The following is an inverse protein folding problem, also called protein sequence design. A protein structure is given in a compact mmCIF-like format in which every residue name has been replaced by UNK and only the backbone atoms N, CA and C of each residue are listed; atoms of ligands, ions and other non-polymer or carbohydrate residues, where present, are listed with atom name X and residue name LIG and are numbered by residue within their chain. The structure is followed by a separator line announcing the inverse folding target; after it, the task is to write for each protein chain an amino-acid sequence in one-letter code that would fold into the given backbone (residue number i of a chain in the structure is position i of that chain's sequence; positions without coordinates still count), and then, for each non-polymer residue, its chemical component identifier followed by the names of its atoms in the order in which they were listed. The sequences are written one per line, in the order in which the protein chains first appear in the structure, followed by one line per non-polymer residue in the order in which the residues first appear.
data_IF_692187872398
#
_entry.id   IF_692187872398
#
_cell.length_a   1.000
_cell.length_b   1.000
_cell.length_c   1.000
_cell.angle_alpha   90.00
_cell.angle_beta   90.00
_cell.angle_gamma   90.00
#
_symmetry.space_group_name_H-M   'P 1'
#
loop_
_entity.id
_entity.type
_entity.pdbx_description
1 polymer ?
#
# COMPACT_ATOMS: atom_id res chain seq x y z
N UNK A 1 -50.27 -24.89 20.41
CA UNK A 1 -49.24 -26.00 18.92
C UNK A 1 -48.95 -25.03 18.05
N UNK A 2 -50.21 -24.07 17.13
CA UNK A 2 -49.41 -23.09 16.14
C UNK A 2 -48.80 -22.21 16.45
N UNK A 3 -48.92 -21.01 17.76
CA UNK A 3 -48.11 -20.40 18.13
C UNK A 3 -46.52 -21.11 18.27
N UNK A 4 -46.23 -22.23 19.02
CA UNK A 4 -45.24 -22.71 19.51
C UNK A 4 -44.40 -23.01 17.76
N UNK A 5 -45.24 -23.57 17.14
CA UNK A 5 -44.11 -23.69 15.84
C UNK A 5 -43.92 -22.48 15.24
N UNK A 6 -44.50 -21.78 15.02
CA UNK A 6 -44.21 -19.93 14.47
C UNK A 6 -42.78 -19.82 14.97
N UNK A 7 -42.80 -19.86 16.63
CA UNK A 7 -41.82 -19.36 18.16
C UNK A 7 -40.33 -20.53 16.90
N UNK A 8 -40.72 -21.66 16.58
CA UNK A 8 -39.73 -22.75 16.22
C UNK A 8 -39.26 -22.37 15.21
N UNK A 9 -40.10 -21.74 14.37
CA UNK A 9 -39.83 -21.22 12.95
C UNK A 9 -38.87 -20.40 13.02
N UNK A 10 -39.08 -19.34 13.66
CA UNK A 10 -38.55 -18.23 13.79
C UNK A 10 -37.18 -18.48 14.26
N UNK A 11 -37.18 -19.35 15.25
CA UNK A 11 -35.62 -19.72 16.04
C UNK A 11 -34.88 -20.40 14.86
N UNK A 12 -35.27 -21.23 13.85
CA UNK A 12 -34.58 -21.96 13.12
C UNK A 12 -34.18 -21.26 11.94
N UNK A 13 -35.18 -20.33 11.18
CA UNK A 13 -34.80 -19.21 10.57
C UNK A 13 -33.68 -18.09 10.92
N UNK A 14 -33.86 -18.09 12.42
CA UNK A 14 -32.94 -16.91 12.92
C UNK A 14 -31.14 -17.95 12.71
N UNK A 15 -31.41 -18.86 13.60
CA UNK A 15 -30.32 -20.13 13.16
C UNK A 15 -29.73 -19.89 11.98
N UNK A 16 -30.43 -20.55 11.32
CA UNK A 16 -29.84 -20.61 9.73
C UNK A 16 -29.24 -19.14 9.07
N UNK A 17 -29.83 -18.31 9.19
CA UNK A 17 -29.41 -16.71 8.91
C UNK A 17 -27.85 -16.13 9.54
N UNK A 18 -28.31 -16.57 10.87
CA UNK A 18 -26.68 -16.24 11.76
C UNK A 18 -25.58 -16.98 11.30
N UNK A 19 -25.71 -18.16 11.35
CA UNK A 19 -24.85 -18.93 10.18
C UNK A 19 -24.42 -18.47 9.28
N UNK A 20 -25.22 -18.60 8.01
CA UNK A 20 -25.16 -17.76 6.68
C UNK A 20 -24.99 -15.91 6.69
N UNK A 21 -25.35 -15.29 7.97
CA UNK A 21 -23.99 -14.09 7.73
C UNK A 21 -22.54 -14.18 8.22
N UNK A 22 -22.25 -14.07 6.92
CA UNK A 22 -20.84 -14.00 6.70
C UNK A 22 -20.58 -12.81 7.04
N UNK A 23 -20.12 -12.77 8.50
CA UNK A 23 -19.38 -11.36 9.19
C UNK A 23 -18.06 -11.83 8.02
N UNK A 24 -17.74 -11.11 7.48
CA UNK A 24 -16.38 -10.83 6.50
C UNK A 24 -15.37 -10.51 7.60
N UNK A 25 -15.24 -11.38 8.76
CA UNK A 25 -13.96 -11.04 9.51
C UNK A 25 -12.96 -12.15 8.84
N UNK A 26 -13.21 -12.79 7.83
CA UNK A 26 -11.98 -13.53 7.04
C UNK A 26 -11.03 -12.60 6.60
N UNK A 27 -9.80 -12.82 7.54
CA UNK A 27 -8.49 -12.42 6.95
C UNK A 27 -8.29 -13.69 5.76
N UNK A 28 -9.02 -13.15 4.55
CA UNK A 28 -8.64 -14.08 3.03
C UNK A 28 -7.07 -13.59 3.61
N UNK A 29 -5.74 -14.09 3.22
CA UNK A 29 -4.53 -13.84 2.75
C UNK A 29 -4.97 -13.36 1.92
N UNK A 30 -4.37 -11.56 1.70
CA UNK A 30 -4.44 -11.11 0.61
C UNK A 30 -3.85 -11.61 -0.17
N UNK A 31 -4.97 -12.45 -1.54
CA UNK A 31 -4.41 -12.75 -2.66
C UNK A 31 -4.07 -11.98 -3.45
N UNK A 32 -2.53 -11.32 -3.81
CA UNK A 32 -2.07 -10.48 -4.63
C UNK A 32 -2.71 -10.22 -5.48
N UNK A 33 -3.70 -9.20 -5.42
CA UNK A 33 -4.44 -9.44 -6.63
C UNK A 33 -3.76 -8.21 -7.83
N UNK A 34 -3.25 -7.69 -7.60
CA UNK A 34 -2.61 -6.23 -8.34
C UNK A 34 -0.79 -5.98 -7.43
N UNK A 35 -0.20 -6.55 -8.61
CA UNK A 35 1.45 -5.50 -8.25
C UNK A 35 1.07 -4.67 -8.03
N UNK A 36 1.73 -3.56 -7.27
CA UNK A 36 1.74 -2.28 -6.90
C UNK A 36 3.27 -1.49 -6.91
N UNK A 37 3.91 -0.78 -7.56
CA UNK A 37 4.77 -0.42 -8.39
C UNK A 37 4.80 0.96 -7.07
N UNK A 38 5.99 1.25 -6.23
CA UNK A 38 5.74 2.49 -5.16
C UNK A 38 7.13 3.50 -6.52
N UNK A 39 6.66 4.58 -6.78
CA UNK A 39 7.78 5.56 -7.06
C UNK A 39 8.27 6.67 -6.05
N UNK A 40 9.36 6.73 -5.74
CA UNK A 40 9.66 7.89 -4.53
C UNK A 40 10.94 8.76 -5.46
N UNK A 41 10.12 10.09 -6.19
CA UNK A 41 10.99 11.28 -5.67
C UNK A 41 11.56 11.72 -4.76
N UNK A 42 12.61 11.86 -4.80
CA UNK A 42 13.63 12.25 -3.77
C UNK A 42 14.67 13.32 -3.84
N UNK A 43 14.84 14.37 -2.92
CA UNK A 43 15.55 15.63 -3.33
C UNK A 43 15.97 16.02 -2.29
N UNK A 44 17.35 16.00 -1.46
CA UNK A 44 17.54 16.26 -0.17
C UNK A 44 17.01 15.36 0.72
N UNK A 45 16.44 14.06 0.90
CA UNK A 45 15.56 13.15 1.84
C UNK A 45 16.32 12.93 2.61
N UNK A 46 17.51 12.56 3.14
CA UNK A 46 18.33 11.75 3.78
C UNK A 46 17.84 11.44 5.20
N UNK A 47 16.90 12.52 5.47
CA UNK A 47 16.27 12.85 7.21
C UNK A 47 15.01 11.93 6.85
N UNK A 48 14.14 11.78 6.02
CA UNK A 48 12.85 11.70 5.69
C UNK A 48 12.75 10.46 5.01
N UNK A 49 13.28 9.62 3.97
CA UNK A 49 13.54 8.31 3.48
C UNK A 49 13.51 7.23 3.83
N UNK A 50 14.31 7.38 5.41
CA UNK A 50 13.84 5.79 6.03
C UNK A 50 13.06 5.82 6.66
N UNK A 51 11.66 6.96 6.64
CA UNK A 51 10.40 6.55 7.53
C UNK A 51 9.74 6.37 6.68
N UNK A 52 9.98 6.91 5.41
CA UNK A 52 9.10 5.91 4.09
C UNK A 52 9.22 4.82 4.13
N UNK A 53 10.47 4.12 3.60
CA UNK A 53 11.10 3.00 3.45
C UNK A 53 11.01 1.69 4.57
N UNK A 54 10.76 2.68 5.99
CA UNK A 54 10.24 1.43 6.91
C UNK A 54 8.84 1.45 7.23
N UNK A 55 8.07 2.39 6.75
CA UNK A 55 6.41 2.18 6.49
C UNK A 55 6.55 1.34 5.40
N UNK A 56 6.95 1.18 4.23
CA UNK A 56 6.33 0.59 3.35
C UNK A 56 6.66 -1.00 3.70
N UNK A 57 8.14 -1.06 4.43
CA UNK A 57 8.42 -2.74 4.67
C UNK A 57 7.23 -3.08 5.47
N UNK A 58 6.77 -2.25 6.17
CA UNK A 58 6.12 -3.01 7.26
C UNK A 58 4.03 -2.94 6.96
N UNK A 59 4.01 -2.35 5.61
CA UNK A 59 2.81 -2.48 5.14
C UNK A 59 2.18 -4.01 5.09
N UNK A 60 1.02 -3.97 5.81
CA UNK A 60 -0.11 -5.55 5.49
C UNK A 60 -0.44 -5.47 3.94
N UNK A 61 -0.04 -5.02 2.87
CA UNK A 61 0.04 -5.18 1.56
C UNK A 61 1.64 -4.94 0.87
N UNK A 62 2.42 -5.64 0.73
CA UNK A 62 3.72 -5.47 0.39
C UNK A 62 3.81 -5.00 -1.26
N UNK A 63 4.47 -3.44 -1.32
CA UNK A 63 4.67 -3.36 -2.62
C UNK A 63 5.34 -4.53 -3.36
N UNK A 64 5.44 -4.77 -4.74
CA UNK A 64 6.39 -5.17 -5.59
C UNK A 64 7.32 -4.81 -6.16
N UNK A 65 7.84 -3.37 -6.10
CA UNK A 65 8.49 -2.91 -6.14
C UNK A 65 8.61 -1.73 -5.81
N UNK A 66 9.59 -1.11 -5.01
CA UNK A 66 10.38 0.30 -4.61
C UNK A 66 10.92 0.84 -5.40
N UNK A 67 11.17 1.64 -6.24
CA UNK A 67 11.61 3.15 -6.98
C UNK A 67 11.87 4.13 -6.01
N UNK A 68 13.52 4.40 -5.64
CA UNK A 68 14.04 6.06 -5.37
C UNK A 68 14.67 6.47 -6.51
N UNK A 69 13.84 7.95 -7.14
CA UNK A 69 14.08 8.43 -8.05
C UNK A 69 15.16 9.62 -7.27
N UNK A 70 16.06 9.75 -7.51
CA UNK A 70 17.02 10.94 -6.41
C UNK A 70 17.56 12.25 -7.59
N UNK A 71 16.65 13.51 -7.34
CA UNK A 71 16.47 14.24 -8.58
C UNK A 71 17.60 15.27 -8.11
N UNK A 72 18.82 14.86 -8.45
CA UNK A 72 20.40 15.93 -7.95
C UNK A 72 20.52 16.04 -6.51
N UNK A 73 20.29 15.18 -5.21
CA UNK A 73 20.53 15.47 -4.18
C UNK A 73 21.92 15.43 -3.85
N UNK A 74 22.45 16.68 -2.77
CA UNK A 74 23.82 16.80 -2.59
C UNK A 74 24.23 16.25 -0.85
N UNK A 75 22.65 15.69 -0.45
CA UNK A 75 22.75 14.78 0.75
C UNK A 75 23.43 13.18 0.85
N UNK A 76 22.99 12.43 1.52
CA UNK A 76 22.95 10.94 1.61
C UNK A 76 21.66 10.47 1.50
N UNK A 77 20.54 10.74 0.41
CA UNK A 77 19.54 10.43 -0.16
C UNK A 77 20.01 8.91 -1.09
N UNK A 78 20.66 9.33 -1.74
CA UNK A 78 20.78 8.15 -2.79
C UNK A 78 21.74 6.94 -1.65
N UNK A 79 22.30 7.24 -1.30
CA UNK A 79 23.47 6.04 -0.13
C UNK A 79 21.98 5.82 0.42
N UNK A 80 21.34 6.26 1.49
CA UNK A 80 20.35 5.66 2.10
C UNK A 80 19.12 4.86 1.37
N UNK A 81 18.82 5.34 0.00
CA UNK A 81 17.77 4.35 -0.68
C UNK A 81 18.86 3.04 -1.00
N UNK A 82 20.20 3.23 -1.54
CA UNK A 82 20.98 2.14 -1.74
C UNK A 82 21.19 0.96 -0.53
N UNK A 83 20.99 1.70 1.22
CA UNK A 83 21.15 0.52 2.25
C UNK A 83 20.03 0.22 2.16
N UNK A 84 18.81 0.44 1.77
CA UNK A 84 17.58 -0.15 1.94
C UNK A 84 17.50 -1.74 0.89
N UNK A 85 18.16 -1.71 -0.07
CA UNK A 85 18.03 -2.89 -1.06
C UNK A 85 17.11 -2.34 -1.95
N UNK A 86 16.28 -1.02 -2.09
CA UNK A 86 15.54 -0.60 -2.97
C UNK A 86 16.43 -0.33 -4.80
N UNK A 87 15.12 -0.29 -5.60
CA UNK A 87 15.97 0.48 -7.15
C UNK A 87 16.22 1.59 -7.05
N UNK A 88 17.23 2.19 -7.05
CA UNK A 88 17.52 3.62 -7.18
C UNK A 88 18.08 4.30 -8.81
N UNK A 89 17.24 5.30 -8.95
CA UNK A 89 17.35 5.69 -10.45
C UNK A 89 17.56 7.30 -10.14
N UNK A 90 18.93 7.66 -10.96
CA UNK A 90 19.26 9.49 -11.10
C UNK A 90 18.46 9.68 -11.94
N UNK A 91 17.72 10.93 -11.75
CA UNK A 91 17.46 11.80 -12.69
C UNK A 91 18.42 12.06 -13.59
N UNK A 92 17.72 12.34 -15.02
CA UNK A 92 19.12 12.79 -15.90
C UNK A 92 18.71 14.16 -16.18
N UNK A 93 19.30 14.97 -16.76
CA UNK A 93 19.03 16.71 -17.25
C UNK A 93 17.52 16.15 -17.91
N UNK A 94 17.20 17.89 -17.99
CA UNK A 94 15.60 17.70 -18.51
C UNK A 94 15.58 17.82 -19.92
N UNK A 95 14.98 17.56 -20.60
CA UNK A 95 14.67 17.59 -22.16
C UNK A 95 14.87 19.39 -22.35
N UNK A 96 15.86 19.70 -23.36
CA UNK A 96 16.15 21.20 -24.16
C UNK A 96 14.10 21.28 -24.35
N UNK A 97 13.94 22.94 -23.91
CA UNK A 97 13.22 23.72 -23.52
C UNK A 97 11.76 23.13 -22.68
N UNK A 98 11.95 21.87 -21.57
CA UNK A 98 11.27 21.62 -20.88
C UNK A 98 11.50 22.85 -19.85
N UNK A 99 9.98 23.58 -19.62
CA UNK A 99 9.89 24.50 -18.67
C UNK A 99 9.12 23.92 -16.87
N UNK A 100 9.22 22.67 -16.86
CA UNK A 100 9.19 22.13 -15.58
C UNK A 100 7.54 21.92 -15.70
N UNK A 101 6.94 21.59 -14.21
CA UNK A 101 5.63 21.48 -13.77
C UNK A 101 5.36 23.32 -13.91
N UNK A 102 4.01 23.27 -14.48
CA UNK A 102 4.04 25.15 -14.75
C UNK A 102 2.87 25.20 -13.47
N UNK A 103 3.42 25.39 -12.11
CA UNK A 103 3.15 26.31 -10.66
C UNK A 103 2.43 26.78 -10.60
N UNK A 104 0.55 27.48 -11.28
CA UNK A 104 -0.06 28.40 -10.95
C UNK A 104 -0.58 28.54 -9.42
#
# INVERSE_FOLDING_TARGET
MIISIFLLLGIISGLILFKNVRLSLENQPLQRQYKVSVIIPARNEEKNLPYILESLKKQTYLPYEVIVVDDFSLDKTAEIAKSYGVKVLNNTESPEGWTGKTSF
#
